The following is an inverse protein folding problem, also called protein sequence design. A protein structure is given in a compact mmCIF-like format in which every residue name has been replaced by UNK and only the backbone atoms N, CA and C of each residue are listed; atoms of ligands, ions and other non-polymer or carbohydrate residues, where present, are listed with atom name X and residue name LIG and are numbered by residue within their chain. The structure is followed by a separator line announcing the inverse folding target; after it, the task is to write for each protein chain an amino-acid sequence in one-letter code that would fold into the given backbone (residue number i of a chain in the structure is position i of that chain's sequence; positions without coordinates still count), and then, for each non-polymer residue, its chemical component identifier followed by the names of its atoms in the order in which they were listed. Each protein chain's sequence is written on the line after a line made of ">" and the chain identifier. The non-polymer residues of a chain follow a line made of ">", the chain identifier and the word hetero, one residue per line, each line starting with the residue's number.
data_IF_243981868588
#
_entry.id   IF_243981868588
#
_cell.length_a   1.000
_cell.length_b   1.000
_cell.length_c   1.000
_cell.angle_alpha   90.00
_cell.angle_beta   90.00
_cell.angle_gamma   90.00
#
_symmetry.space_group_name_H-M   'P 1'
#
loop_
_entity.id
_entity.type
_entity.pdbx_description
1 polymer ?
#
# COMPACT_ATOMS: atom_id res chain seq x y z
N UNK A 1 8.64 -13.93 18.32
CA UNK A 1 8.80 -14.10 17.04
C UNK A 1 8.62 -12.68 16.32
N UNK A 2 9.83 -12.21 16.02
CA UNK A 2 10.14 -10.58 15.42
C UNK A 2 10.13 -10.47 14.01
N UNK A 3 8.29 -10.09 13.43
CA UNK A 3 8.12 -10.29 12.41
C UNK A 3 8.48 -8.50 12.13
N UNK A 4 9.11 -8.05 11.79
CA UNK A 4 8.79 -6.96 10.84
C UNK A 4 8.79 -5.49 11.77
N UNK A 5 10.31 -4.66 11.49
CA UNK A 5 9.74 -3.35 11.79
C UNK A 5 9.01 -2.35 11.12
N UNK A 6 8.00 -2.83 10.92
CA UNK A 6 6.82 -2.06 10.43
C UNK A 6 5.53 -1.77 11.52
N UNK A 7 5.05 -0.76 11.50
CA UNK A 7 4.40 0.15 12.44
C UNK A 7 3.05 0.03 11.86
N UNK A 8 2.04 -0.71 12.87
CA UNK A 8 0.41 -0.79 12.56
C UNK A 8 -0.02 0.35 13.24
N UNK A 9 -0.93 1.77 12.84
CA UNK A 9 -1.07 2.34 13.58
C UNK A 9 -2.61 2.02 12.82
N UNK A 10 -3.34 1.69 13.97
CA UNK A 10 -5.14 2.12 13.89
C UNK A 10 -5.40 3.79 13.43
N UNK A 11 -6.49 3.24 12.49
CA UNK A 11 -7.14 4.35 12.09
C UNK A 11 -8.22 4.98 12.20
N UNK A 12 -8.89 3.40 12.19
CA UNK A 12 -10.83 3.47 12.79
C UNK A 12 -10.36 1.94 13.17
N UNK A 13 -11.49 1.57 13.57
CA UNK A 13 -12.05 0.72 13.68
C UNK A 13 -12.38 -0.88 12.76
N UNK A 14 -11.54 -2.13 13.02
CA UNK A 14 -11.12 -2.77 11.87
C UNK A 14 -10.18 -2.39 10.31
N UNK A 15 -9.68 -1.11 10.94
CA UNK A 15 -8.71 -0.39 10.07
C UNK A 15 -7.31 0.33 10.26
N UNK A 16 -6.24 -0.66 9.76
CA UNK A 16 -4.93 -0.33 10.09
C UNK A 16 -3.99 0.80 8.72
N UNK A 17 -3.41 1.64 9.57
CA UNK A 17 -2.63 2.05 8.13
C UNK A 17 -0.94 1.44 8.73
N UNK A 18 -0.19 0.33 7.26
CA UNK A 18 1.26 0.05 7.84
C UNK A 18 2.10 1.26 7.20
N UNK A 19 3.11 1.75 8.23
CA UNK A 19 3.87 2.37 8.03
C UNK A 19 5.85 1.88 8.30
N UNK A 20 6.76 2.55 7.10
CA UNK A 20 7.65 1.88 7.76
C UNK A 20 8.45 3.07 8.47
N UNK A 21 8.81 2.94 9.97
CA UNK A 21 9.27 3.30 11.09
C UNK A 21 10.75 4.54 10.58
N UNK A 22 11.37 3.59 9.46
CA UNK A 22 12.73 4.24 9.21
C UNK A 22 12.45 5.10 8.43
N UNK A 23 11.90 5.94 8.10
CA UNK A 23 11.02 7.00 6.90
C UNK A 23 10.61 7.98 7.91
N UNK A 24 11.00 9.28 7.80
CA UNK A 24 9.94 10.09 7.81
C UNK A 24 8.13 10.25 7.88
N UNK A 25 7.73 10.21 9.09
CA UNK A 25 6.53 10.32 8.61
C UNK A 25 5.90 11.49 7.77
N UNK A 26 6.41 12.56 7.33
CA UNK A 26 6.55 13.39 6.30
C UNK A 26 6.67 12.72 4.64
N UNK A 27 7.46 11.56 4.72
CA UNK A 27 7.69 11.23 3.50
C UNK A 27 6.43 10.15 3.01
N UNK A 28 6.14 10.04 1.92
CA UNK A 28 4.39 9.47 1.51
C UNK A 28 4.69 7.92 1.15
N UNK A 29 6.42 7.77 0.70
CA UNK A 29 6.81 6.05 1.09
C UNK A 29 6.49 5.15 1.99
N UNK A 30 6.58 6.32 3.40
CA UNK A 30 6.78 5.68 4.80
C UNK A 30 5.63 5.40 4.69
N UNK A 31 4.37 4.46 4.07
CA UNK A 31 3.20 3.95 4.24
C UNK A 31 3.10 3.18 3.19
N UNK A 32 3.00 1.94 3.82
CA UNK A 32 3.17 0.57 3.03
C UNK A 32 2.16 0.37 2.73
N UNK A 33 0.89 -0.14 3.38
CA UNK A 33 -0.67 -0.44 3.18
C UNK A 33 -1.18 0.27 4.06
N UNK A 34 -2.76 -0.22 3.63
CA UNK A 34 -3.81 0.24 4.28
C UNK A 34 -4.44 -0.89 4.86
N UNK A 35 -5.16 -1.46 5.56
CA UNK A 35 -5.34 -2.97 5.44
C UNK A 35 -6.99 -2.68 6.49
N UNK A 36 -7.74 -3.26 5.83
CA UNK A 36 -9.36 -3.48 6.68
C UNK A 36 -10.12 -4.46 6.47
N UNK A 37 -10.58 -4.80 8.27
CA UNK A 37 -11.11 -6.59 7.94
C UNK A 37 -12.87 -5.56 7.55
N UNK A 38 -12.89 -6.78 6.67
CA UNK A 38 -14.41 -6.44 5.77
C UNK A 38 -15.53 -7.13 7.02
N UNK A 39 -16.68 -6.80 6.16
CA UNK A 39 -17.75 -7.80 7.36
C UNK A 39 -17.73 -9.25 6.97
N UNK A 40 -16.91 -9.75 6.11
CA UNK A 40 -17.04 -11.19 6.22
C UNK A 40 -15.68 -11.56 6.69
N UNK A 41 -15.09 -10.95 7.45
CA UNK A 41 -14.08 -11.39 8.13
C UNK A 41 -12.58 -11.77 7.25
N UNK A 42 -12.53 -11.11 6.36
CA UNK A 42 -11.60 -11.12 5.13
C UNK A 42 -10.87 -9.43 5.35
N UNK A 43 -9.70 -9.52 5.49
CA UNK A 43 -8.73 -8.74 5.50
C UNK A 43 -8.53 -8.39 4.34
N UNK A 44 -8.41 -6.65 3.41
CA UNK A 44 -8.57 -6.45 2.35
C UNK A 44 -7.17 -6.05 2.49
N UNK A 45 -6.22 -5.68 2.15
CA UNK A 45 -4.78 -5.41 1.97
C UNK A 45 -4.82 -4.09 0.56
N UNK A 46 -4.70 -2.80 0.94
CA UNK A 46 -4.16 -1.91 -0.05
C UNK A 46 -2.72 -1.39 -0.18
N UNK A 47 -2.46 -2.08 -1.58
CA UNK A 47 -0.85 -1.73 -1.57
C UNK A 47 -0.71 -0.45 -1.91
N UNK A 48 0.56 -0.17 -1.44
CA UNK A 48 1.17 1.56 -1.09
C UNK A 48 2.51 1.58 -1.82
N UNK A 49 3.14 0.30 -1.30
CA UNK A 49 4.31 -0.17 -1.90
C UNK A 49 4.51 -0.85 -3.35
N UNK A 50 5.65 -0.99 -4.18
CA UNK A 50 5.47 -1.84 -5.23
C UNK A 50 4.42 -1.54 -6.57
N UNK A 51 3.74 -2.56 -6.78
CA UNK A 51 2.90 -2.58 -7.68
C UNK A 51 1.27 -2.33 -6.93
N UNK A 52 1.05 -1.41 -7.84
CA UNK A 52 -0.46 -0.87 -7.27
C UNK A 52 -1.32 -1.75 -7.14
N UNK A 53 -2.64 -1.83 -6.34
CA UNK A 53 -3.23 -3.02 -6.15
C UNK A 53 -4.00 -3.36 -4.40
N UNK A 54 -5.00 -3.73 -4.65
CA UNK A 54 -5.58 -4.76 -3.46
C UNK A 54 -5.33 -6.15 -3.42
N UNK A 55 -5.28 -7.34 -2.35
CA UNK A 55 -5.33 -8.10 -2.22
C UNK A 55 -6.10 -8.81 -0.99
N UNK A 56 -6.47 -9.74 -0.70
CA UNK A 56 -7.36 -10.08 0.33
C UNK A 56 -6.89 -11.54 0.98
N UNK A 57 -6.86 -11.53 2.32
CA UNK A 57 -6.08 -12.59 3.13
C UNK A 57 -7.51 -13.34 4.22
N UNK A 58 -7.46 -14.17 4.31
CA UNK A 58 -7.89 -15.04 5.45
C UNK A 58 -7.56 -14.55 6.89
N UNK A 59 -6.85 -14.36 7.50
CA UNK A 59 -6.10 -13.93 8.75
C UNK A 59 -4.81 -12.97 8.45
N UNK A 60 -5.14 -11.89 9.35
CA UNK A 60 -3.94 -10.70 9.53
C UNK A 60 -2.38 -11.26 10.26
N UNK A 61 -2.50 -12.30 10.32
CA UNK A 61 -1.00 -12.55 10.22
C UNK A 61 -0.95 -12.69 8.94
N UNK A 62 -1.36 -13.57 7.80
CA UNK A 62 -0.82 -13.42 6.70
C UNK A 62 -1.28 -12.34 5.57
N UNK A 63 -1.77 -11.19 5.87
CA UNK A 63 -1.57 -9.87 5.71
C UNK A 63 -0.11 -9.46 6.10
N UNK A 64 -0.11 -9.44 7.28
CA UNK A 64 1.63 -9.15 7.73
C UNK A 64 2.64 -9.24 7.29
N UNK A 65 2.81 -11.45 6.83
CA UNK A 65 3.90 -11.60 5.93
C UNK A 65 3.51 -10.92 4.53
N UNK A 66 2.96 -10.91 4.16
CA UNK A 66 2.49 -10.69 3.08
C UNK A 66 2.97 -8.55 2.78
N UNK A 67 2.46 -8.03 3.20
CA UNK A 67 3.22 -6.98 3.32
C UNK A 67 4.59 -6.36 3.51
N UNK A 68 5.22 -7.21 4.98
CA UNK A 68 6.76 -7.42 4.73
C UNK A 68 7.75 -8.09 3.88
N UNK A 69 6.86 -8.88 2.90
CA UNK A 69 7.69 -9.40 1.87
C UNK A 69 8.02 -8.44 0.90
N UNK A 70 6.42 -8.19 0.94
CA UNK A 70 6.63 -6.96 -0.50
C UNK A 70 7.27 -5.64 -0.16
N UNK A 71 7.35 -5.12 1.04
CA UNK A 71 7.89 -4.28 1.44
C UNK A 71 9.78 -4.52 1.31
N UNK A 72 10.13 -5.61 1.74
CA UNK A 72 11.37 -6.16 1.44
C UNK A 72 11.56 -6.28 0.35
N UNK A 73 10.71 -6.78 -0.83
CA UNK A 73 10.60 -6.38 -2.38
C UNK A 73 11.40 -4.96 -3.27
N UNK A 74 10.06 -4.35 -2.82
CA UNK A 74 9.98 -2.76 -3.01
C UNK A 74 11.84 -2.01 -2.79
N UNK A 75 11.65 -2.50 -1.50
CA UNK A 75 13.57 -1.81 -1.38
C UNK A 75 14.63 -2.19 -2.36
N UNK A 76 14.47 -3.46 -2.62
CA UNK A 76 15.75 -3.65 -3.64
C UNK A 76 15.24 -3.19 -4.89
N UNK A 77 14.17 -2.89 -5.03
CA UNK A 77 14.34 -2.20 -7.05
C UNK A 77 14.32 -1.37 -6.41
N UNK A 78 14.22 -0.29 -6.12
CA UNK A 78 14.33 0.94 -5.58
C UNK A 78 12.81 1.05 -5.66
N UNK A 79 12.78 2.49 -5.75
CA UNK A 79 11.20 2.90 -5.99
C UNK A 79 11.76 4.17 -7.06
N UNK A 80 11.01 4.02 -8.18
CA UNK A 80 10.95 4.60 -9.36
C UNK A 80 10.85 6.06 -8.47
N UNK A 81 12.16 6.97 -9.79
CA UNK A 81 12.16 8.50 -9.33
C UNK A 81 11.20 9.15 -9.74
N UNK A 82 10.35 10.09 -9.16
CA UNK A 82 9.27 10.86 -9.63
C UNK A 82 9.67 11.66 -11.13
N UNK A 83 8.69 10.70 -11.86
CA UNK A 83 8.95 11.87 -13.37
C UNK A 83 8.08 12.45 -13.37
N UNK A 84 7.70 13.34 -14.49
CA UNK A 84 6.87 14.40 -14.78
C UNK A 84 5.69 13.82 -15.17
N UNK A 85 4.95 14.15 -14.81
CA UNK A 85 3.37 14.15 -15.12
C UNK A 85 3.12 13.69 -16.60
N UNK A 86 2.45 12.91 -17.34
CA UNK A 86 2.05 12.79 -18.75
C UNK A 86 1.16 13.68 -18.51
N UNK A 87 1.00 14.70 -20.07
CA UNK A 87 -0.03 15.81 -20.06
C UNK A 87 -1.46 15.09 -20.65
N UNK A 88 -1.94 15.24 -19.53
CA UNK A 88 -3.79 15.14 -20.41
C UNK A 88 -4.29 15.66 -21.41
N UNK A 89 -4.06 15.36 -22.65
CA UNK A 89 -5.12 15.80 -23.62
C UNK A 89 -5.99 16.72 -23.41
N UNK A 90 -5.81 17.92 -23.75
CA UNK A 90 -6.46 18.94 -23.74
C UNK A 90 -7.97 18.55 -24.48
N UNK A 91 -8.44 18.22 -25.50
CA UNK A 91 -9.44 17.97 -26.66
C UNK A 91 -10.27 17.23 -26.03
N UNK A 92 -11.82 17.13 -25.92
CA UNK A 92 -12.67 16.17 -25.47
C UNK A 92 -12.98 15.30 -26.26
N UNK A 93 -13.19 14.05 -25.98
CA UNK A 93 -13.13 12.72 -26.95
C UNK A 93 -14.54 13.43 -27.73
N UNK A 94 -13.98 12.60 -28.86
CA UNK A 94 -14.89 12.46 -30.34
C UNK A 94 -16.15 12.12 -30.29
N UNK A 95 -16.99 12.50 -30.26
CA UNK A 95 -18.42 11.66 -30.44
C UNK A 95 -18.41 10.57 -31.28
N UNK A 96 -18.73 9.43 -31.80
CA UNK A 96 -18.77 8.92 -32.66
C UNK A 96 -19.82 9.57 -33.66
N UNK A 97 -19.48 9.51 -34.89
CA UNK A 97 -20.46 9.69 -35.72
C UNK A 97 -20.97 9.02 -36.48
#
# INVERSE_FOLDING_TARGET
>A
MHHTGLRWDEIAEDAWRVCDPTRPSSDADAVVAYVERRRDGVFEVVWLCGTAGTETFVAIGEAACAIADRHAASRRTGSPLATKPTPIAHRPPLSRA
#
